data_IF_548747548171
#
_entry.id   IF_548747548171
#
_cell.length_a   1.000
_cell.length_b   1.000
_cell.length_c   1.000
_cell.angle_alpha   90.00
_cell.angle_beta   90.00
_cell.angle_gamma   90.00
#
_symmetry.space_group_name_H-M   'P 1'
#
loop_
_entity.id
_entity.type
_entity.pdbx_description
1 polymer ?
#
# COMPACT_ATOMS: atom_id res chain seq x y z
N UNK A 1 30.14 17.53 46.33
CA UNK A 1 28.73 16.57 46.39
C UNK A 1 27.72 17.06 45.55
N UNK A 2 27.77 17.96 44.46
CA UNK A 2 26.28 18.53 43.85
C UNK A 2 26.58 17.87 42.48
N UNK A 3 27.32 17.42 42.13
CA UNK A 3 27.69 16.71 40.57
C UNK A 3 27.23 15.44 40.79
N UNK A 4 27.03 14.48 42.02
CA UNK A 4 26.74 13.48 42.76
C UNK A 4 24.56 13.09 42.46
N UNK A 5 24.64 14.31 43.26
CA UNK A 5 22.86 15.12 42.81
C UNK A 5 22.14 14.77 41.61
N UNK A 6 22.84 15.79 40.88
CA UNK A 6 22.47 15.93 39.52
C UNK A 6 22.59 14.66 38.81
N UNK A 7 23.65 13.77 38.64
CA UNK A 7 23.61 12.48 37.92
C UNK A 7 22.89 11.58 38.74
N UNK A 8 22.48 11.61 39.78
CA UNK A 8 21.67 10.53 40.78
C UNK A 8 19.83 10.45 39.60
N UNK A 9 19.50 12.15 39.95
CA UNK A 9 17.87 12.29 38.91
C UNK A 9 17.89 12.22 37.84
N UNK A 10 19.07 12.31 37.07
CA UNK A 10 19.39 11.89 36.20
C UNK A 10 19.04 10.29 35.56
N UNK A 11 20.00 9.71 36.30
CA UNK A 11 19.70 8.08 36.31
C UNK A 11 18.18 7.75 36.61
N UNK A 12 17.19 8.20 37.28
CA UNK A 12 16.61 7.99 37.90
C UNK A 12 15.45 8.58 37.05
N UNK A 13 15.16 9.15 35.96
CA UNK A 13 14.30 9.80 35.18
C UNK A 13 14.50 8.48 33.78
N UNK A 14 16.41 8.33 33.65
CA UNK A 14 16.64 7.66 32.54
C UNK A 14 15.89 6.28 32.89
N UNK A 15 16.22 5.64 34.02
CA UNK A 15 15.12 4.48 34.43
C UNK A 15 13.89 4.66 34.31
N UNK A 16 12.88 5.04 34.94
CA UNK A 16 11.79 5.93 34.92
C UNK A 16 11.20 5.89 32.97
N UNK A 17 11.99 6.62 32.42
CA UNK A 17 11.72 6.52 30.95
C UNK A 17 11.68 4.95 30.30
N UNK A 18 12.73 4.20 30.35
CA UNK A 18 13.03 2.99 30.10
C UNK A 18 11.86 1.77 30.33
N UNK A 19 11.44 2.06 31.91
CA UNK A 19 10.39 1.71 32.15
C UNK A 19 9.05 1.68 31.35
N UNK A 20 9.02 3.09 31.17
CA UNK A 20 7.79 3.53 30.12
C UNK A 20 7.67 3.02 28.73
N UNK A 21 9.01 2.97 28.46
CA UNK A 21 8.86 2.55 27.00
C UNK A 21 8.90 0.71 26.90
N UNK A 22 9.69 0.14 28.15
CA UNK A 22 9.73 -1.60 27.98
C UNK A 22 7.80 -1.52 28.74
N UNK A 23 6.92 -0.82 28.74
CA UNK A 23 5.42 -0.99 29.31
C UNK A 23 4.82 -1.58 28.35
N UNK A 24 4.89 -1.07 26.62
CA UNK A 24 4.22 -0.69 25.78
C UNK A 24 4.78 -2.58 24.69
N UNK A 25 6.00 -2.94 25.17
CA UNK A 25 6.50 -3.95 24.62
C UNK A 25 5.96 -4.93 25.47
N UNK A 26 5.61 -5.23 26.68
CA UNK A 26 4.50 -5.89 27.65
C UNK A 26 3.07 -5.78 27.25
N UNK A 27 2.72 -4.51 27.12
CA UNK A 27 1.02 -4.51 27.05
C UNK A 27 1.04 -4.99 25.56
N UNK A 28 2.15 -5.02 24.21
CA UNK A 28 1.49 -5.73 23.31
C UNK A 28 1.88 -7.19 23.14
N UNK A 29 2.54 -7.45 23.71
CA UNK A 29 3.06 -9.26 23.68
C UNK A 29 1.93 -9.96 24.72
N UNK A 30 1.40 -9.29 25.67
CA UNK A 30 0.16 -9.68 26.56
C UNK A 30 -1.08 -9.64 25.22
N UNK A 31 -1.20 -8.80 24.69
CA UNK A 31 -2.69 -8.63 24.00
C UNK A 31 -2.48 -9.76 22.36
N UNK A 32 -1.41 -9.77 21.94
CA UNK A 32 -0.78 -10.73 21.00
C UNK A 32 -0.84 -11.95 21.13
N UNK A 33 -0.40 -12.51 22.39
CA UNK A 33 -0.79 -13.87 22.85
C UNK A 33 -2.13 -14.22 23.30
N UNK A 34 -2.78 -13.38 23.67
CA UNK A 34 -3.87 -13.33 23.75
C UNK A 34 -4.97 -13.80 22.30
N UNK A 35 -4.46 -12.89 21.11
CA UNK A 35 -5.11 -13.28 19.97
C UNK A 35 -4.63 -14.86 19.58
N UNK A 36 -3.31 -15.24 19.48
CA UNK A 36 -2.52 -16.51 19.27
C UNK A 36 -3.62 -17.35 20.22
N UNK A 37 -4.13 -17.56 21.21
CA UNK A 37 -4.76 -18.39 22.07
C UNK A 37 -6.00 -18.70 21.60
N UNK A 38 -6.81 -17.71 21.46
CA UNK A 38 -7.92 -17.63 20.37
C UNK A 38 -7.78 -18.26 18.83
N UNK A 39 -6.66 -18.16 18.19
CA UNK A 39 -6.48 -18.39 17.24
C UNK A 39 -6.73 -19.97 16.70
N UNK A 40 -5.41 -20.22 17.86
CA UNK A 40 -5.28 -21.86 18.49
C UNK A 40 -7.01 -22.19 18.57
N UNK A 41 -7.51 -22.11 19.43
CA UNK A 41 -8.59 -22.51 19.91
C UNK A 41 -9.58 -22.62 18.71
N UNK A 42 -9.66 -22.09 17.76
CA UNK A 42 -10.03 -21.81 16.24
C UNK A 42 -10.02 -22.85 15.66
N UNK A 43 -8.69 -22.63 15.03
CA UNK A 43 -8.34 -23.99 14.74
C UNK A 43 -7.90 -25.37 15.02
N UNK A 44 -8.01 -25.47 16.64
CA UNK A 44 -8.24 -27.34 17.08
C UNK A 44 -9.70 -27.60 17.08
N UNK A 45 -10.54 -26.58 17.31
CA UNK A 45 -11.73 -26.71 16.75
C UNK A 45 -12.58 -27.10 15.17
N UNK A 46 -12.11 -26.34 14.58
CA UNK A 46 -12.38 -26.49 12.62
C UNK A 46 -11.63 -27.07 11.90
N UNK A 47 -10.65 -27.04 12.45
CA UNK A 47 -9.75 -27.80 11.27
C UNK A 47 -8.82 -29.46 12.33
N UNK A 48 -9.44 -30.24 13.09
CA UNK A 48 -8.73 -31.17 13.93
C UNK A 48 -8.20 -32.27 13.87
N UNK A 49 -9.30 -32.45 12.04
CA UNK A 49 -8.71 -33.25 11.40
C UNK A 49 -7.71 -33.43 10.22
N UNK A 50 -7.86 -32.16 9.92
CA UNK A 50 -7.02 -31.66 8.73
C UNK A 50 -5.62 -32.26 9.05
N UNK A 51 -4.51 -31.66 7.79
CA UNK A 51 -3.44 -31.73 7.13
C UNK A 51 -2.58 -30.81 8.31
N UNK A 52 -1.66 -30.87 9.39
CA UNK A 52 -0.72 -29.96 9.30
C UNK A 52 -0.51 -28.36 8.98
N UNK A 53 -0.22 -28.80 7.65
CA UNK A 53 -0.22 -27.72 6.92
C UNK A 53 -1.54 -26.68 6.30
N UNK A 54 -2.45 -27.43 6.28
CA UNK A 54 -3.65 -26.63 6.71
C UNK A 54 -3.98 -26.42 7.83
N UNK A 55 -3.59 -26.94 8.69
CA UNK A 55 -4.10 -26.59 10.16
C UNK A 55 -2.64 -25.23 10.40
N UNK A 56 -2.06 -24.92 10.40
CA UNK A 56 -0.70 -24.29 10.06
C UNK A 56 -1.33 -22.36 9.07
N UNK A 57 -1.47 -23.04 8.45
CA UNK A 57 -2.45 -21.72 7.12
C UNK A 57 -3.24 -20.89 7.83
N UNK A 58 -4.30 -22.54 8.31
CA UNK A 58 -5.54 -21.57 8.79
C UNK A 58 -5.48 -20.96 10.11
N UNK A 59 -4.20 -21.32 10.73
CA UNK A 59 -3.72 -20.39 11.46
C UNK A 59 -3.35 -19.14 11.96
N UNK A 60 -2.53 -18.88 11.38
CA UNK A 60 -2.00 -17.85 10.50
C UNK A 60 -3.16 -16.59 9.77
N UNK A 61 -3.97 -16.98 9.27
CA UNK A 61 -5.11 -16.64 8.39
C UNK A 61 -6.30 -16.25 9.49
N UNK A 62 -6.15 -16.78 10.34
CA UNK A 62 -7.27 -16.52 11.60
C UNK A 62 -6.32 -15.89 12.76
N UNK A 63 -5.28 -15.71 13.10
CA UNK A 63 -4.45 -14.90 13.82
C UNK A 63 -4.29 -13.14 13.31
N UNK A 64 -4.14 -13.37 12.03
CA UNK A 64 -3.98 -11.98 11.20
C UNK A 64 -5.31 -11.10 10.99
N UNK A 65 -6.13 -11.61 11.01
CA UNK A 65 -7.99 -11.42 10.98
C UNK A 65 -8.35 -10.75 12.23
N UNK A 66 -8.01 -11.87 13.92
CA UNK A 66 -7.71 -10.95 15.36
C UNK A 66 -7.45 -9.79 15.61
N UNK A 67 -5.80 -9.83 14.79
CA UNK A 67 -5.14 -8.86 15.24
C UNK A 67 -5.38 -7.33 14.41
N UNK A 68 -5.76 -8.00 12.93
CA UNK A 68 -6.24 -6.81 12.08
C UNK A 68 -7.81 -6.13 12.49
N UNK A 69 -8.58 -6.75 13.29
CA UNK A 69 -10.16 -6.56 13.84
C UNK A 69 -9.51 -5.72 15.20
N UNK A 70 -8.58 -6.07 16.25
CA UNK A 70 -8.27 -5.41 17.02
C UNK A 70 -7.22 -4.31 17.29
N UNK A 71 -6.83 -3.60 16.32
CA UNK A 71 -6.12 -2.18 15.90
C UNK A 71 -6.61 -1.18 16.30
N UNK A 72 -8.21 -1.02 16.77
CA UNK A 72 -8.38 -0.20 17.46
C UNK A 72 -8.89 0.02 18.62
N UNK A 73 -8.70 -1.66 19.23
CA UNK A 73 -8.57 -1.61 20.54
C UNK A 73 -7.94 -0.76 21.51
N UNK A 74 -8.49 -0.13 22.87
CA UNK A 74 -7.67 -0.13 23.50
C UNK A 74 -7.04 -0.81 24.91
N UNK A 75 -5.70 -0.86 24.63
CA UNK A 75 -5.38 -2.05 25.20
C UNK A 75 -4.73 -1.19 26.60
N UNK A 76 -4.49 0.02 26.23
CA UNK A 76 -3.58 0.76 27.65
C UNK A 76 -3.87 2.31 28.03
N UNK A 77 -3.15 2.82 28.61
CA UNK A 77 -3.28 4.06 29.06
C UNK A 77 -1.61 4.78 29.15
N UNK A 78 -1.54 5.95 28.32
CA UNK A 78 -0.52 6.47 28.45
C UNK A 78 -0.36 8.05 28.73
N UNK A 79 0.72 8.66 28.99
CA UNK A 79 0.66 10.24 29.63
C UNK A 79 -0.82 11.16 28.74
N UNK A 80 -1.05 10.81 27.79
CA UNK A 80 -1.89 11.82 26.93
C UNK A 80 -3.16 11.10 26.46
N UNK A 81 -3.43 9.96 27.06
CA UNK A 81 -4.73 9.15 27.45
C UNK A 81 -4.68 7.84 26.89
N UNK A 82 -5.77 7.40 26.34
CA UNK A 82 -5.90 5.90 25.85
C UNK A 82 -5.45 5.75 24.85
N UNK A 83 -4.83 4.62 24.85
CA UNK A 83 -3.72 4.04 23.38
C UNK A 83 -4.17 2.65 23.20
N UNK A 84 -4.56 2.66 21.78
CA UNK A 84 -4.80 1.66 20.90
C UNK A 84 -4.22 0.70 20.78
N UNK A 85 -4.22 -0.80 20.12
CA UNK A 85 -3.65 -1.42 19.98
C UNK A 85 -2.16 -1.34 19.03
N UNK A 86 -2.57 -0.90 18.09
CA UNK A 86 -1.74 -0.42 16.73
C UNK A 86 -0.79 1.26 17.41
N UNK A 87 -1.19 1.78 18.03
CA UNK A 87 -0.48 2.98 19.09
C UNK A 87 0.16 2.45 19.51
N UNK A 88 0.00 1.27 20.40
CA UNK A 88 1.17 1.17 21.55
C UNK A 88 2.34 -0.09 20.83
N UNK A 89 1.76 -0.94 19.42
CA UNK A 89 2.53 -1.30 18.71
C UNK A 89 3.41 -0.75 18.16
N UNK A 90 3.47 0.39 17.33
CA UNK A 90 3.93 1.29 16.87
C UNK A 90 4.96 1.86 18.02
N UNK A 91 4.56 1.97 19.62
CA UNK A 91 5.69 2.53 20.48
C UNK A 91 6.48 1.35 21.46
N UNK A 92 5.97 0.06 20.51
CA UNK A 92 7.09 -1.06 20.98
C UNK A 92 8.50 -0.95 20.74
N UNK A 93 9.57 -1.32 21.48
CA UNK A 93 10.94 -1.76 21.28
C UNK A 93 11.15 -2.66 20.10
N UNK A 94 11.80 -1.51 19.14
CA UNK A 94 12.16 -1.88 17.93
C UNK A 94 13.16 -3.99 18.30
N UNK A 95 12.82 -4.71 18.21
CA UNK A 95 13.73 -5.98 17.79
C UNK A 95 14.10 -5.58 16.57
N UNK A 96 15.66 -5.46 16.18
CA UNK A 96 15.97 -5.28 14.71
C UNK A 96 15.60 -6.68 13.96
N UNK A 97 15.56 -6.48 12.60
CA UNK A 97 15.83 -7.90 11.76
C UNK A 97 16.03 -9.54 12.14
N UNK A 98 17.11 -8.98 12.77
CA UNK A 98 17.84 -10.03 12.95
C UNK A 98 17.10 -11.02 14.26
N UNK A 99 16.68 -10.31 15.29
CA UNK A 99 16.04 -10.92 16.71
C UNK A 99 14.76 -10.72 16.60
N UNK A 100 14.12 -10.15 15.98
CA UNK A 100 12.50 -10.32 15.63
C UNK A 100 11.87 -10.94 14.37
N UNK A 101 13.09 -11.00 13.15
CA UNK A 101 12.30 -11.92 12.01
C UNK A 101 11.91 -10.85 11.48
N UNK A 102 11.40 -10.90 10.18
CA UNK A 102 10.67 -9.80 9.25
C UNK A 102 11.01 -9.80 7.50
N UNK A 103 10.93 -8.82 7.21
CA UNK A 103 11.08 -8.86 5.69
C UNK A 103 11.71 -7.84 5.09
N UNK A 104 12.71 -7.95 4.10
CA UNK A 104 13.99 -6.73 3.25
C UNK A 104 13.40 -6.94 2.04
N UNK A 105 12.77 -5.54 1.18
CA UNK A 105 12.38 -5.90 -0.10
C UNK A 105 12.84 -4.78 -0.79
N UNK A 106 13.49 -4.78 -2.04
CA UNK A 106 14.04 -3.74 -2.71
C UNK A 106 12.82 -3.57 -3.77
N UNK A 107 12.27 -2.05 -3.92
CA UNK A 107 11.20 -1.87 -4.99
C UNK A 107 12.43 -0.91 -5.73
N UNK A 108 11.77 -1.29 -7.17
CA UNK A 108 12.24 -0.20 -8.48
C UNK A 108 11.07 0.31 -8.73
N UNK A 109 11.30 1.37 -8.69
CA UNK A 109 10.28 2.95 -8.95
C UNK A 109 10.25 2.84 -11.03
N UNK A 110 9.77 2.59 -11.28
CA UNK A 110 9.18 2.12 -13.07
C UNK A 110 9.89 3.61 -13.89
N UNK A 111 11.19 3.98 -13.87
CA UNK A 111 11.37 5.43 -14.52
C UNK A 111 11.09 4.83 -15.81
N UNK A 112 11.29 3.73 -16.68
CA UNK A 112 11.20 3.23 -18.20
C UNK A 112 9.51 3.85 -18.71
N UNK A 113 8.82 3.66 -17.61
CA UNK A 113 7.26 3.73 -18.14
C UNK A 113 6.99 5.39 -17.58
N UNK A 114 7.63 5.71 -16.65
CA UNK A 114 7.74 7.21 -16.84
C UNK A 114 8.45 7.80 -18.19
N UNK A 115 9.45 7.84 -19.08
CA UNK A 115 10.06 7.99 -19.99
C UNK A 115 9.37 7.97 -21.10
N UNK A 116 8.34 6.94 -21.21
CA UNK A 116 7.17 6.02 -22.35
C UNK A 116 6.34 6.97 -22.08
N UNK A 117 5.71 7.38 -21.29
CA UNK A 117 4.19 8.10 -20.85
C UNK A 117 4.48 9.54 -21.18
N UNK A 118 5.53 9.92 -20.49
CA UNK A 118 6.03 11.20 -21.48
C UNK A 118 6.50 11.67 -22.39
N UNK A 119 7.20 10.41 -23.11
CA UNK A 119 7.25 10.67 -24.69
C UNK A 119 5.82 11.02 -25.68
N UNK A 120 6.50 11.84 -27.36
CA UNK A 120 5.65 12.32 -28.15
C UNK A 120 4.72 11.28 -28.46
N UNK A 121 5.55 10.37 -28.47
CA UNK A 121 5.66 8.60 -29.06
C UNK A 121 6.18 7.44 -28.36
N UNK A 122 5.02 6.93 -27.60
CA UNK A 122 5.45 5.75 -26.82
C UNK A 122 5.61 4.67 -27.89
N UNK A 123 5.10 4.74 -29.01
CA UNK A 123 5.24 3.21 -29.62
C UNK A 123 6.77 3.66 -30.20
N UNK A 124 7.64 4.84 -30.15
CA UNK A 124 8.71 4.37 -31.08
C UNK A 124 9.57 3.12 -31.06
N UNK A 125 10.16 2.81 -32.22
CA UNK A 125 10.98 1.80 -31.98
C UNK A 125 12.74 2.39 -31.24
N UNK A 126 12.87 3.38 -31.49
CA UNK A 126 14.12 4.00 -31.22
C UNK A 126 14.40 4.03 -29.67
N UNK A 127 13.29 4.88 -29.59
CA UNK A 127 12.79 4.97 -27.78
C UNK A 127 12.92 3.66 -27.31
N UNK A 128 12.03 3.05 -27.58
CA UNK A 128 11.96 1.33 -26.70
C UNK A 128 13.68 0.86 -27.11
N UNK A 129 13.80 0.94 -28.01
CA UNK A 129 15.78 -0.05 -27.78
C UNK A 129 16.35 0.49 -26.91
N UNK A 130 16.02 2.22 -27.31
CA UNK A 130 17.40 2.67 -26.19
C UNK A 130 16.84 2.53 -24.45
N UNK A 131 15.41 2.57 -24.15
CA UNK A 131 14.50 2.34 -22.91
C UNK A 131 14.92 0.82 -22.43
N UNK A 132 15.53 -0.03 -23.41
CA UNK A 132 15.75 -1.70 -22.82
C UNK A 132 17.14 -1.49 -22.88
N UNK A 133 17.80 -1.17 -23.74
CA UNK A 133 19.43 -0.53 -23.45
C UNK A 133 19.58 -0.21 -22.01
N UNK A 134 19.04 0.53 -21.33
CA UNK A 134 19.12 1.51 -20.54
C UNK A 134 18.67 0.66 -19.24
N UNK A 135 17.72 0.11 -19.28
CA UNK A 135 17.67 -0.77 -18.53
C UNK A 135 18.30 -2.41 -18.38
N UNK A 136 18.93 -2.83 -19.48
CA UNK A 136 20.34 -3.89 -19.28
C UNK A 136 21.65 -3.29 -18.31
N UNK A 137 21.80 -1.94 -18.77
CA UNK A 137 23.45 -1.09 -18.50
C UNK A 137 22.99 -1.12 -17.16
N UNK A 138 21.50 -0.60 -16.73
CA UNK A 138 21.46 -0.31 -15.21
C UNK A 138 21.85 -1.62 -14.18
N UNK A 139 21.81 -2.79 -14.53
CA UNK A 139 22.47 -4.33 -13.69
C UNK A 139 23.55 -4.15 -13.55
N UNK A 140 24.47 -3.75 -14.51
CA UNK A 140 26.10 -3.81 -14.41
C UNK A 140 26.58 -2.04 -13.87
N UNK A 141 26.01 -1.13 -14.04
CA UNK A 141 26.62 0.03 -13.55
C UNK A 141 25.97 0.63 -12.47
N UNK A 142 26.36 1.20 -11.86
CA UNK A 142 25.90 2.51 -10.84
C UNK A 142 25.41 3.24 -11.08
N UNK A 143 25.40 3.85 -12.81
CA UNK A 143 25.22 5.26 -13.19
C UNK A 143 23.45 5.48 -12.76
N UNK A 144 23.19 7.31 -12.91
CA UNK A 144 22.01 7.09 -12.99
C UNK A 144 20.91 6.71 -14.09
N UNK A 145 20.25 6.39 -14.05
CA UNK A 145 19.02 5.79 -14.95
C UNK A 145 18.86 7.08 -16.51
N UNK A 146 18.80 8.18 -15.99
CA UNK A 146 18.18 8.99 -17.09
C UNK A 146 20.18 9.18 -17.82
N UNK A 147 20.90 9.45 -17.26
CA UNK A 147 22.42 9.25 -18.13
C UNK A 147 22.13 7.56 -19.23
N UNK A 148 21.96 6.88 -18.30
CA UNK A 148 22.27 5.84 -19.04
C UNK A 148 20.80 5.71 -20.77
N UNK A 149 19.91 5.75 -19.93
CA UNK A 149 18.92 6.26 -21.42
C UNK A 149 19.24 7.52 -22.09
N UNK A 150 19.95 8.44 -21.87
CA UNK A 150 20.62 9.26 -22.63
C UNK A 150 21.86 8.71 -23.62
N UNK A 151 22.46 8.08 -23.06
CA UNK A 151 23.71 7.89 -23.80
C UNK A 151 23.15 6.49 -24.55
N UNK A 152 22.28 5.67 -23.98
CA UNK A 152 21.43 4.63 -24.81
C UNK A 152 20.95 5.24 -26.20
N UNK A 153 20.13 5.96 -25.67
CA UNK A 153 19.30 7.03 -26.94
C UNK A 153 20.67 7.70 -28.10
N UNK A 154 21.22 7.93 -28.11
CA UNK A 154 22.43 8.76 -28.87
C UNK A 154 23.05 7.77 -29.87
N UNK A 155 23.12 6.42 -28.64
CA UNK A 155 24.05 4.93 -29.72
C UNK A 155 23.00 4.59 -30.67
N UNK A 156 21.72 4.58 -30.26
CA UNK A 156 20.52 3.88 -31.28
C UNK A 156 20.48 4.79 -32.23
N UNK A 157 20.55 6.44 -32.07
CA UNK A 157 20.32 7.10 -32.69
C UNK A 157 21.00 8.38 -32.49
N UNK A 158 22.00 8.21 -33.35
CA UNK A 158 23.18 9.28 -33.30
C UNK A 158 23.17 10.81 -33.76
N UNK A 159 21.63 11.23 -34.67
CA UNK A 159 21.30 12.07 -35.65
C UNK A 159 20.14 12.88 -34.94
N UNK A 160 19.49 11.91 -33.98
CA UNK A 160 18.26 12.85 -33.20
C UNK A 160 18.36 13.55 -32.06
N UNK A 161 18.03 14.77 -31.99
CA UNK A 161 17.66 15.57 -30.49
C UNK A 161 16.92 14.55 -29.65
N UNK A 162 17.16 14.39 -28.38
CA UNK A 162 15.92 14.38 -27.36
C UNK A 162 14.90 15.06 -27.17
N UNK A 163 14.76 16.38 -27.63
CA UNK A 163 13.54 17.27 -27.88
C UNK A 163 12.77 16.70 -28.68
N UNK A 164 13.10 16.06 -29.40
CA UNK A 164 11.89 15.65 -30.23
C UNK A 164 11.25 14.75 -30.25
N UNK A 165 11.74 13.95 -29.27
CA UNK A 165 10.86 12.81 -28.55
C UNK A 165 10.35 13.53 -27.29
N UNK A 166 10.49 14.89 -26.38
CA UNK A 166 10.21 15.10 -25.14
C UNK A 166 9.53 16.20 -25.10
N UNK A 167 9.57 16.47 -26.45
CA UNK A 167 9.15 18.47 -26.99
C UNK A 167 7.49 18.40 -25.93
N UNK A 168 6.44 17.58 -25.99
CA UNK A 168 5.39 17.73 -25.02
C UNK A 168 5.40 16.76 -23.73
N UNK A 169 6.40 16.48 -23.53
CA UNK A 169 6.12 15.53 -21.99
C UNK A 169 5.95 16.59 -20.84
N UNK A 170 4.33 15.98 -20.88
CA UNK A 170 3.45 16.83 -20.07
C UNK A 170 4.13 17.96 -19.00
N UNK A 171 3.07 18.91 -18.82
CA UNK A 171 2.77 20.19 -17.78
C UNK A 171 4.37 20.80 -17.71
N UNK A 172 5.43 20.46 -18.50
CA UNK A 172 7.02 20.48 -17.83
C UNK A 172 7.96 21.39 -18.88
N UNK A 173 7.19 21.84 -19.74
CA UNK A 173 7.80 22.58 -20.82
C UNK A 173 9.47 22.18 -21.20
N UNK A 174 9.55 21.08 -21.95
CA UNK A 174 10.62 20.77 -22.66
C UNK A 174 9.98 21.36 -23.76
N UNK A 175 10.91 21.82 -24.57
CA UNK A 175 10.81 22.97 -25.79
C UNK A 175 11.82 22.43 -26.65
N UNK A 176 11.38 22.29 -28.26
CA UNK A 176 11.98 21.87 -29.29
C UNK A 176 13.42 22.28 -29.52
N UNK A 177 13.83 23.70 -29.20
CA UNK A 177 14.79 24.76 -28.82
C UNK A 177 15.50 23.95 -27.71
N UNK A 178 15.15 23.20 -26.86
CA UNK A 178 16.13 22.77 -25.57
C UNK A 178 17.31 21.88 -26.16
N UNK A 179 18.60 22.10 -25.67
CA UNK A 179 19.65 21.24 -25.97
C UNK A 179 19.29 20.13 -25.19
N UNK A 180 20.41 18.84 -25.77
CA UNK A 180 20.20 17.80 -25.26
C UNK A 180 20.34 17.88 -23.59
N UNK A 181 21.32 18.46 -23.18
CA UNK A 181 21.52 18.55 -21.38
C UNK A 181 20.70 19.18 -21.19
N UNK A 182 19.89 20.33 -21.45
CA UNK A 182 18.72 20.79 -21.15
C UNK A 182 17.67 19.83 -20.88
N UNK A 183 17.04 18.94 -21.67
CA UNK A 183 16.17 17.90 -21.85
C UNK A 183 16.64 16.92 -20.36
N UNK A 184 17.57 16.18 -20.32
CA UNK A 184 18.16 15.42 -19.26
C UNK A 184 17.93 16.26 -18.32
N UNK A 185 18.12 17.26 -17.62
CA UNK A 185 18.00 17.87 -16.71
C UNK A 185 16.93 18.13 -16.18
N UNK A 186 15.61 18.71 -17.09
CA UNK A 186 14.26 18.16 -16.73
C UNK A 186 13.69 16.93 -16.91
N UNK A 187 14.24 15.71 -17.52
CA UNK A 187 13.93 14.59 -17.20
C UNK A 187 14.59 13.93 -16.01
N UNK A 188 15.52 14.30 -15.67
CA UNK A 188 16.44 13.78 -14.18
C UNK A 188 15.12 14.57 -12.88
N UNK A 189 14.98 15.82 -13.15
CA UNK A 189 14.19 16.89 -12.21
C UNK A 189 12.13 15.60 -12.00
N UNK A 190 11.92 15.41 -13.41
CA UNK A 190 10.83 14.88 -13.58
C UNK A 190 11.14 13.22 -13.06
N UNK A 191 11.65 12.43 -13.02
CA UNK A 191 12.09 11.18 -12.49
C UNK A 191 12.58 11.13 -11.05
N UNK A 192 12.97 12.59 -10.51
CA UNK A 192 13.13 12.76 -9.12
C UNK A 192 11.73 13.02 -8.22
N UNK A 193 10.99 13.75 -9.11
CA UNK A 193 9.13 13.86 -8.65
C UNK A 193 8.91 12.64 -8.34
N UNK A 194 8.67 12.33 -9.63
CA UNK A 194 8.08 10.74 -9.62
C UNK A 194 8.68 10.05 -8.39
N UNK A 195 9.94 10.08 -8.33
CA UNK A 195 10.53 8.99 -7.36
C UNK A 195 9.86 9.56 -5.96
N UNK A 196 10.02 10.74 -5.65
CA UNK A 196 9.58 11.41 -4.29
C UNK A 196 7.98 10.91 -4.14
N UNK A 197 7.21 11.06 -4.89
CA UNK A 197 5.83 10.93 -5.54
C UNK A 197 5.45 9.58 -4.55
N UNK A 198 6.38 8.38 -5.26
CA UNK A 198 6.45 6.96 -4.76
C UNK A 198 7.02 6.51 -3.65
N UNK A 199 7.49 7.40 -3.26
CA UNK A 199 8.87 7.23 -1.84
C UNK A 199 7.26 7.50 -0.61
N UNK A 200 6.51 8.77 -1.33
CA UNK A 200 5.72 9.10 0.10
C UNK A 200 4.70 8.14 -0.13
N UNK A 201 4.00 7.82 -1.28
CA UNK A 201 2.58 6.78 -0.98
C UNK A 201 3.50 5.30 -0.60
N UNK A 202 5.00 4.94 -0.62
CA UNK A 202 5.63 4.13 0.08
C UNK A 202 5.40 4.01 1.35
N UNK A 203 5.85 4.99 2.17
CA UNK A 203 5.94 5.46 3.38
C UNK A 203 4.33 5.45 4.20
N UNK A 204 3.24 6.44 3.04
CA UNK A 204 2.52 6.42 4.05
C UNK A 204 1.66 4.49 4.08
N UNK A 205 1.45 3.85 2.62
CA UNK A 205 1.07 2.37 2.74
C UNK A 205 2.02 1.40 3.86
N UNK A 206 2.95 2.05 4.70
CA UNK A 206 4.12 1.04 5.32
C UNK A 206 3.32 1.38 6.51
N UNK A 207 3.06 2.76 6.80
CA UNK A 207 2.55 3.18 8.04
C UNK A 207 1.03 2.63 8.51
N UNK A 208 0.41 2.18 7.97
CA UNK A 208 -0.89 1.85 7.73
C UNK A 208 -0.56 0.63 8.55
N UNK A 209 0.36 -0.27 7.73
CA UNK A 209 0.54 -1.69 8.47
C UNK A 209 0.99 -1.94 10.01
N UNK A 210 1.41 -0.41 10.61
CA UNK A 210 1.54 -0.48 11.82
C UNK A 210 3.16 -1.27 12.32
N UNK A 211 3.74 -1.38 11.49
CA UNK A 211 5.06 -1.84 12.14
C UNK A 211 5.61 -0.77 13.04
N UNK A 212 6.44 -1.55 13.53
CA UNK A 212 6.74 -0.42 14.81
C UNK A 212 8.68 0.13 13.89
N UNK A 213 8.56 1.68 13.10
CA UNK A 213 10.22 2.00 12.62
C UNK A 213 10.55 1.19 11.90
N UNK A 214 9.65 1.02 10.66
CA UNK A 214 10.32 1.23 9.62
C UNK A 214 11.55 1.36 8.97
N UNK A 215 12.80 0.62 8.30
CA UNK A 215 13.95 1.05 8.20
C UNK A 215 13.90 1.40 6.43
N UNK A 216 14.10 2.74 5.83
CA UNK A 216 13.67 3.00 4.26
C UNK A 216 14.82 3.56 3.77
N UNK A 217 15.44 2.87 2.91
CA UNK A 217 16.40 3.57 2.31
C UNK A 217 16.42 3.68 0.82
N UNK A 218 16.24 5.53 0.31
CA UNK A 218 15.60 5.74 -1.18
C UNK A 218 17.15 6.28 -1.86
N UNK A 219 17.02 5.61 -2.64
CA UNK A 219 18.72 6.31 -4.22
C UNK A 219 17.34 6.15 -5.37
N UNK A 220 17.44 7.70 -5.33
CA UNK A 220 16.81 8.46 -6.20
C UNK A 220 17.35 8.36 -7.45
N UNK A 221 18.75 8.31 -7.74
CA UNK A 221 19.16 8.33 -8.59
C UNK A 221 19.17 7.08 -9.32
N UNK A 222 19.22 5.88 -8.75
CA UNK A 222 18.86 4.65 -9.16
C UNK A 222 17.25 4.23 -9.70
N UNK A 223 16.64 4.92 -8.84
CA UNK A 223 15.30 4.58 -8.86
C UNK A 223 14.65 3.33 -8.02
N UNK A 224 15.82 3.28 -6.79
CA UNK A 224 15.68 2.38 -5.81
C UNK A 224 15.55 2.67 -4.57
N UNK A 225 14.27 1.66 -3.60
CA UNK A 225 13.95 1.86 -2.77
C UNK A 225 14.46 0.74 -1.93
N UNK A 226 14.86 0.68 -0.82
CA UNK A 226 15.15 -1.11 -0.13
C UNK A 226 14.08 -0.47 1.04
N UNK A 227 13.57 -1.31 1.46
CA UNK A 227 12.58 -1.68 2.83
C UNK A 227 13.08 -2.52 3.52
N UNK A 228 13.28 -2.21 4.76
CA UNK A 228 13.14 -3.43 5.79
C UNK A 228 11.86 -3.04 6.87
N UNK A 229 11.21 -4.38 7.38
CA UNK A 229 10.40 -4.30 7.82
C UNK A 229 10.72 -5.45 9.14
N UNK A 230 10.47 -5.24 10.38
CA UNK A 230 10.95 -5.71 11.43
C UNK A 230 9.30 -6.35 12.06
N UNK A 231 9.46 -8.07 12.72
CA UNK A 231 8.26 -8.05 13.42
C UNK A 231 7.08 -8.70 12.14
N UNK A 232 7.25 -8.37 10.73
CA UNK A 232 6.61 -9.05 9.95
C UNK A 232 6.54 -10.80 9.86
N UNK A 233 6.18 -11.09 10.82
CA UNK A 233 6.48 -12.54 10.81
C UNK A 233 5.06 -13.38 10.18
N UNK A 234 4.07 -12.57 10.57
CA UNK A 234 2.80 -13.64 10.35
C UNK A 234 1.98 -13.21 8.92
N UNK A 235 2.93 -12.82 8.26
CA UNK A 235 2.09 -12.39 6.75
C UNK A 235 2.75 -11.94 5.89
N UNK A 236 3.97 -12.00 5.44
CA UNK A 236 4.80 -11.30 4.78
C UNK A 236 3.81 -11.53 2.94
N UNK A 237 3.35 -12.14 2.57
CA UNK A 237 2.62 -12.28 1.21
C UNK A 237 1.35 -11.00 1.17
N UNK A 238 1.28 -10.48 2.44
CA UNK A 238 0.17 -9.64 2.75
C UNK A 238 0.87 -8.61 2.44
N UNK A 239 2.06 -7.95 3.17
CA UNK A 239 3.25 -6.82 3.08
C UNK A 239 3.62 -6.89 1.11
N UNK A 240 4.07 -7.95 0.94
CA UNK A 240 4.31 -7.87 -0.92
C UNK A 240 2.90 -7.44 -1.56
N UNK A 241 1.90 -7.83 -1.37
CA UNK A 241 0.57 -8.01 -1.88
C UNK A 241 0.11 -6.24 -1.88
N UNK A 242 0.45 -5.34 -0.66
CA UNK A 242 -0.03 -3.88 -0.73
C UNK A 242 1.23 -3.14 -1.20
N UNK A 243 2.53 -3.70 -0.66
CA UNK A 243 3.50 -3.10 -1.25
C UNK A 243 3.66 -2.72 -3.17
N UNK A 244 3.10 -3.83 -3.92
CA UNK A 244 3.01 -4.17 -4.75
C UNK A 244 1.92 -3.61 -5.60
N UNK A 245 0.68 -3.48 -4.51
CA UNK A 245 -0.50 -3.01 -5.07
C UNK A 245 -0.46 -1.69 -6.18
N UNK A 246 -0.99 -1.71 -6.98
CA UNK A 246 -0.89 -0.46 -7.97
C UNK A 246 -2.23 0.81 -7.26
N UNK A 247 -1.83 1.93 -6.48
CA UNK A 247 -3.29 2.79 -6.24
C UNK A 247 -3.96 3.57 -7.32
N UNK A 248 -4.61 2.54 -8.20
CA UNK A 248 -5.12 3.49 -9.09
C UNK A 248 -6.66 4.23 -8.78
N UNK A 249 -6.79 5.46 -8.25
CA UNK A 249 -7.70 6.17 -8.29
C UNK A 249 -8.43 6.29 -9.09
N UNK A 250 -9.79 5.70 -8.93
CA UNK A 250 -10.85 6.72 -10.16
C UNK A 250 -11.66 7.06 -9.56
N UNK A 251 -12.53 8.11 -10.06
CA UNK A 251 -13.55 9.10 -9.98
C UNK A 251 -14.70 8.62 -11.06
N UNK A 252 -15.65 7.78 -10.62
CA UNK A 252 -16.70 7.93 -11.58
C UNK A 252 -18.12 8.88 -11.14
N UNK A 253 -18.29 9.71 -12.39
CA UNK A 253 -19.88 10.00 -12.22
C UNK A 253 -20.87 9.59 -11.27
N UNK A 254 -21.42 9.15 -10.63
CA UNK A 254 -21.87 8.73 -9.71
C UNK A 254 -24.27 9.31 -10.20
N UNK A 255 -24.79 8.29 -10.64
CA UNK A 255 -25.93 9.18 -10.28
C UNK A 255 -26.70 9.22 -8.48
N UNK A 256 -27.00 10.60 -8.32
CA UNK A 256 -28.20 10.48 -7.05
C UNK A 256 -28.99 9.90 -6.94
N UNK A 257 -29.70 9.33 -5.92
CA UNK A 257 -30.38 8.66 -5.84
C UNK A 257 -31.95 9.40 -6.49
N UNK A 258 -32.29 10.70 -6.45
CA UNK A 258 -33.16 11.36 -6.64
C UNK A 258 -33.15 11.85 -8.45
N UNK A 259 -31.83 11.62 -9.00
CA UNK A 259 -31.66 11.65 -10.48
C UNK A 259 -32.32 10.19 -11.02
N UNK A 260 -32.29 9.63 -10.49
CA UNK A 260 -32.89 7.91 -10.74
C UNK A 260 -34.51 7.95 -10.67
N UNK A 261 -35.04 8.89 -9.37
CA UNK A 261 -36.85 8.48 -8.97
C UNK A 261 -37.78 8.71 -10.06
N UNK A 262 -37.23 9.59 -11.05
CA UNK A 262 -38.89 9.75 -12.16
C UNK A 262 -38.19 8.70 -13.05
N UNK A 263 -37.21 8.04 -13.48
CA UNK A 263 -36.78 6.74 -14.02
C UNK A 263 -37.54 5.80 -13.43
N UNK A 264 -37.07 5.38 -11.95
CA UNK A 264 -37.95 4.37 -11.20
C UNK A 264 -39.26 3.95 -11.29
N UNK A 265 -39.91 5.60 -11.00
CA UNK A 265 -41.27 5.58 -11.13
C UNK A 265 -41.62 5.26 -12.66
N UNK A 266 -41.39 5.86 -13.76
CA UNK A 266 -41.57 5.25 -15.16
C UNK A 266 -41.63 4.27 -15.01
N UNK A 267 -40.95 3.65 -14.93
CA UNK A 267 -40.52 2.20 -14.61
C UNK A 267 -41.82 1.33 -14.38
N UNK A 268 -41.84 1.70 -13.35
CA UNK A 268 -43.07 1.20 -12.30
C UNK A 268 -44.23 1.17 -13.24
N UNK A 269 -44.80 2.36 -13.76
CA UNK A 269 -45.85 2.71 -14.36
C UNK A 269 -45.99 1.83 -15.47
N UNK A 270 -44.85 1.51 -16.40
CA UNK A 270 -44.52 1.04 -17.29
C UNK A 270 -45.13 -0.83 -17.20
N UNK A 271 -44.20 -1.35 -15.93
CA UNK A 271 -44.66 -2.54 -15.51
C UNK A 271 -46.24 -2.92 -15.24
N UNK A 272 -47.06 -1.87 -14.58
CA UNK A 272 -47.82 -1.48 -14.33
C UNK A 272 -49.15 -2.02 -15.20
N UNK A 273 -48.90 -1.36 -16.70
CA UNK A 273 -49.35 -1.26 -17.61
C UNK A 273 -49.17 -2.71 -18.31
N UNK A 274 -48.10 -3.33 -18.00
CA UNK A 274 -48.29 -4.60 -18.96
C UNK A 274 -48.73 -5.67 -17.81
N UNK A 275 -49.50 -5.66 -16.81
CA UNK A 275 -50.22 -6.37 -15.99
C UNK A 275 -49.20 -7.58 -14.70
N UNK A 276 -48.07 -6.61 -14.73
CA UNK A 276 -47.07 -6.57 -13.51
C UNK A 276 -48.09 -6.73 -12.32
N UNK A 277 -48.76 -6.99 -11.50
CA UNK A 277 -49.20 -6.16 -10.36
C UNK A 277 -47.99 -6.28 -9.31
N UNK A 278 -47.43 -5.29 -8.55
CA UNK A 278 -46.21 -5.21 -7.59
C UNK A 278 -47.18 -5.72 -6.27
N UNK A 279 -46.74 -7.09 -6.41
CA UNK A 279 -46.27 -7.29 -4.89
C UNK A 279 -45.97 -6.80 -4.23
N UNK A 280 -46.65 -6.05 -2.62
CA UNK A 280 -46.12 -5.12 -1.77
C UNK A 280 -44.75 -5.32 -1.41
N UNK A 281 -43.61 -4.61 -1.57
CA UNK A 281 -42.83 -4.52 -1.21
C UNK A 281 -41.99 -5.36 -0.18
N UNK A 282 -41.42 -6.48 -0.08
CA UNK A 282 -41.02 -7.57 1.10
C UNK A 282 -40.15 -6.52 1.80
N UNK A 283 -40.66 -5.77 2.99
CA UNK A 283 -40.30 -5.33 3.92
C UNK A 283 -38.73 -5.92 4.06
N UNK A 284 -37.52 -5.11 3.37
CA UNK A 284 -36.31 -5.41 3.26
C UNK A 284 -35.84 -4.98 4.37
N UNK A 285 -36.12 -5.38 5.60
CA UNK A 285 -35.77 -4.95 7.07
C UNK A 285 -34.24 -5.16 7.24
N UNK A 286 -33.42 -4.81 6.05
CA UNK A 286 -32.14 -4.16 6.17
C UNK A 286 -32.24 -2.84 6.33
N UNK A 287 -32.55 -2.57 7.38
CA UNK A 287 -32.03 -1.25 7.92
C UNK A 287 -30.24 -1.43 8.73
N UNK A 288 -29.73 -1.55 7.11
CA UNK A 288 -28.16 -1.59 7.72
C UNK A 288 -27.86 -0.15 8.38
N UNK A 289 -27.41 -0.37 9.45
CA UNK A 289 -27.16 0.45 10.26
C UNK A 289 -25.56 0.11 9.76
N UNK A 290 -24.86 1.76 9.24
CA UNK A 290 -23.71 2.33 9.06
C UNK A 290 -22.75 1.87 10.29
N UNK A 291 -22.29 0.55 10.16
CA UNK A 291 -21.27 0.20 11.51
C UNK A 291 -20.34 -0.25 10.42
N UNK A 292 -19.01 0.56 10.41
CA UNK A 292 -18.18 0.76 9.54
C UNK A 292 -17.03 -0.27 9.96
N UNK A 293 -17.48 -1.78 9.94
CA UNK A 293 -16.57 -3.00 10.27
C UNK A 293 -17.52 -4.31 10.25
N UNK A 294 -17.62 -4.56 8.85
CA UNK A 294 -17.61 -5.90 8.50
C UNK A 294 -16.74 -6.02 6.77
N UNK A 295 -16.17 -6.93 6.39
CA UNK A 295 -16.14 -7.07 4.84
C UNK A 295 -16.98 -8.19 4.33
N UNK A 296 -17.02 -8.19 2.97
CA UNK A 296 -18.45 -9.02 2.89
C UNK A 296 -17.03 -10.28 1.97
N UNK A 297 -17.36 -11.07 2.68
CA UNK A 297 -17.11 -12.48 1.99
C UNK A 297 -17.91 -13.33 1.39
N UNK A 298 -18.11 -13.28 0.56
CA UNK A 298 -19.20 -14.36 -0.21
C UNK A 298 -18.31 -14.52 -1.89
N UNK A 299 -18.31 -16.08 -2.56
CA UNK A 299 -17.99 -15.74 -3.87
C UNK A 299 -19.22 -15.29 -4.82
N UNK A 300 -19.64 -14.14 -5.11
CA UNK A 300 -20.50 -13.67 -6.19
C UNK A 300 -20.63 -14.05 -7.06
N UNK A 301 -20.79 -15.19 -7.57
CA UNK A 301 -21.22 -15.83 -9.03
C UNK A 301 -21.13 -15.20 -10.12
N UNK A 302 -21.08 -14.31 -11.13
CA UNK A 302 -21.10 -13.49 -11.85
C UNK A 302 -21.73 -14.22 -13.11
N UNK A 303 -21.57 -15.36 -13.11
CA UNK A 303 -21.69 -16.22 -14.25
C UNK A 303 -23.60 -16.41 -14.22
N UNK A 304 -24.11 -16.19 -13.72
CA UNK A 304 -25.66 -16.32 -13.07
C UNK A 304 -26.38 -15.15 -14.47
N UNK A 305 -26.92 -15.10 -15.82
CA UNK A 305 -27.33 -14.06 -16.47
C UNK A 305 -28.67 -14.29 -15.84
N UNK A 306 -29.66 -13.81 -15.33
CA UNK A 306 -30.71 -13.59 -14.77
C UNK A 306 -31.55 -12.67 -16.30
N UNK A 307 -32.52 -14.13 -16.37
CA UNK A 307 -34.10 -13.86 -17.37
C UNK A 307 -34.91 -12.99 -16.80
N UNK A 308 -35.10 -11.72 -17.54
CA UNK A 308 -36.70 -11.24 -17.01
C UNK A 308 -37.81 -11.68 -16.55
N UNK A 309 -37.69 -13.29 -17.13
CA UNK A 309 -38.47 -14.34 -16.68
C UNK A 309 -38.82 -14.67 -15.04
N UNK A 310 -37.21 -14.41 -14.05
CA UNK A 310 -37.37 -15.19 -12.97
C UNK A 310 -37.08 -13.57 -11.71
N UNK A 311 -37.90 -12.75 -12.39
CA UNK A 311 -37.69 -11.35 -11.51
C UNK A 311 -39.67 -11.34 -11.26
#
# INVERSE_FOLDING_TARGET
MQLKGLVSVFAIALIAIAIYQLHFTWVVHNHEAKMEKQALNWVNSHYSSAAQESKDSAYEQRLSRLLDSTKGKIITYGINGAISYQKAKEQELSLGLDLQGGMSVTLEVELENLLRSISNNPKDSSLNKALALATQRRGTTDADYIGLFADAYKEVNPTARLSGIFANAGQRNIKLEDSDDQVISKLRTMAGDAFQNTFRVLTKRIDQFGVAQPNINADSRKGIISVELAGVKDDPERVRKILQATANMQFWELYRGNELAQSFTQAEDMLKKLGVESTAPAQDSVTRKLDDTQPVVGPVDTTKTLSLSDL
#
